data_IF_015909659153
#
_entry.id   IF_015909659153
#
_cell.length_a   1.000
_cell.length_b   1.000
_cell.length_c   1.000
_cell.angle_alpha   90.00
_cell.angle_beta   90.00
_cell.angle_gamma   90.00
#
_symmetry.space_group_name_H-M   'P 1'
#
loop_
_entity.id
_entity.type
_entity.pdbx_description
1 polymer ?
#
# COMPACT_ATOMS: atom_id res chain seq x y z
N UNK A 1 1.40 25.92 28.32
CA UNK A 1 1.50 26.19 27.01
C UNK A 1 2.75 25.89 26.26
N UNK A 2 2.79 24.65 26.20
CA UNK A 2 3.95 24.46 25.77
C UNK A 2 3.94 23.38 24.52
N UNK A 3 2.42 22.64 24.30
CA UNK A 3 1.83 21.74 23.17
C UNK A 3 2.27 21.96 22.03
N UNK A 4 1.82 23.69 22.00
CA UNK A 4 1.78 23.72 20.26
C UNK A 4 3.14 24.24 19.80
N UNK A 5 4.45 24.30 20.57
CA UNK A 5 5.92 24.24 19.59
C UNK A 5 6.02 23.11 18.94
N UNK A 6 5.63 21.62 19.30
CA UNK A 6 6.18 20.08 18.66
C UNK A 6 5.70 20.36 17.61
N UNK A 7 4.24 20.94 17.03
CA UNK A 7 3.49 20.66 15.71
C UNK A 7 4.44 21.36 14.86
N UNK A 8 5.03 22.39 14.99
CA UNK A 8 5.57 23.33 14.10
C UNK A 8 6.82 22.94 14.07
N UNK A 9 7.77 22.18 14.62
CA UNK A 9 9.40 21.53 14.49
C UNK A 9 9.33 20.25 13.42
N UNK A 10 7.86 19.61 13.24
CA UNK A 10 8.06 18.45 12.09
C UNK A 10 7.63 19.15 10.69
N UNK A 11 7.01 19.92 10.71
CA UNK A 11 6.63 20.20 9.20
C UNK A 11 7.94 21.32 8.69
N UNK A 12 8.82 21.87 9.54
CA UNK A 12 10.05 22.44 9.21
C UNK A 12 11.10 21.25 8.55
N UNK A 13 11.17 19.98 8.61
CA UNK A 13 11.88 19.20 8.16
C UNK A 13 11.83 18.46 6.80
N UNK A 14 10.12 18.38 6.81
CA UNK A 14 9.56 17.55 5.54
C UNK A 14 10.04 18.80 4.60
N UNK A 15 9.88 20.45 4.46
CA UNK A 15 10.20 21.24 3.59
C UNK A 15 11.29 21.15 3.00
N UNK A 16 12.13 20.33 3.33
CA UNK A 16 13.99 20.80 3.04
C UNK A 16 14.31 19.50 1.96
N UNK A 17 12.90 18.73 1.26
CA UNK A 17 13.65 17.63 0.25
C UNK A 17 12.60 18.58 -0.66
N UNK A 18 12.36 19.52 -0.68
CA UNK A 18 12.00 20.11 -2.26
C UNK A 18 12.47 21.07 -3.20
N UNK A 19 14.16 20.59 -2.51
CA UNK A 19 15.40 20.84 -3.74
C UNK A 19 16.32 19.33 -4.27
N UNK A 20 15.49 18.84 -4.63
CA UNK A 20 16.32 17.84 -5.85
C UNK A 20 15.61 18.16 -7.36
N UNK A 21 15.41 19.27 -8.19
CA UNK A 21 14.81 19.17 -9.37
C UNK A 21 15.41 18.12 -10.24
N UNK A 22 15.21 17.22 -10.17
CA UNK A 22 15.11 15.92 -11.23
C UNK A 22 14.09 15.85 -12.18
N UNK A 23 14.51 16.49 -13.44
CA UNK A 23 13.62 16.74 -14.61
C UNK A 23 12.45 15.35 -14.39
N UNK A 24 11.17 15.84 -14.50
CA UNK A 24 9.91 14.83 -14.66
C UNK A 24 9.43 14.45 -13.65
N UNK A 25 9.50 14.74 -12.30
CA UNK A 25 8.28 14.73 -11.30
C UNK A 25 8.80 15.70 -10.49
N UNK A 26 7.49 15.82 -10.11
CA UNK A 26 6.87 17.04 -8.77
C UNK A 26 5.61 16.70 -7.58
N UNK A 27 6.23 17.28 -6.63
CA UNK A 27 5.66 16.48 -5.35
C UNK A 27 5.04 17.76 -4.69
N UNK A 28 3.57 17.78 -4.05
CA UNK A 28 3.46 19.09 -2.80
C UNK A 28 2.80 17.57 -2.34
N UNK A 29 1.73 18.62 -1.09
CA UNK A 29 1.20 18.24 0.11
C UNK A 29 -0.49 18.57 -0.12
N UNK A 30 -1.67 18.09 -0.25
CA UNK A 30 -3.00 18.62 -0.90
C UNK A 30 -3.71 17.94 0.84
N UNK A 31 -5.08 18.66 0.82
CA UNK A 31 -6.08 18.22 2.02
C UNK A 31 -6.86 17.94 1.74
N UNK A 32 -8.10 16.97 2.32
CA UNK A 32 -9.11 16.52 2.25
C UNK A 32 -10.17 17.73 2.68
N UNK A 33 -11.30 17.79 1.68
CA UNK A 33 -12.04 18.95 2.23
C UNK A 33 -13.16 18.01 3.12
N UNK A 34 -13.72 16.88 3.15
CA UNK A 34 -14.27 15.87 3.88
C UNK A 34 -13.60 14.58 3.95
N UNK A 35 -13.98 13.93 4.42
CA UNK A 35 -13.39 12.70 5.23
C UNK A 35 -14.10 11.38 4.09
N UNK A 36 -15.76 11.73 4.39
CA UNK A 36 -16.63 10.63 4.04
C UNK A 36 -16.69 10.23 2.25
N UNK A 37 -17.02 9.66 1.78
CA UNK A 37 -17.63 9.24 0.26
C UNK A 37 -18.69 9.43 0.43
N UNK A 38 -19.37 10.07 -0.75
CA UNK A 38 -20.30 10.37 -1.08
C UNK A 38 -21.43 9.43 -1.73
N UNK A 39 -21.08 7.80 -2.01
CA UNK A 39 -21.20 7.27 -2.77
C UNK A 39 -20.95 5.45 -2.57
N UNK A 40 -21.26 4.64 -3.03
CA UNK A 40 -21.20 3.35 -3.24
C UNK A 40 -21.23 2.88 -2.28
N UNK A 41 -21.33 1.18 -2.08
CA UNK A 41 -21.92 0.48 -0.93
C UNK A 41 -20.34 0.43 -0.14
N UNK A 42 -19.33 0.89 -0.28
CA UNK A 42 -18.04 0.27 0.51
C UNK A 42 -17.45 1.72 1.34
N UNK A 43 -18.65 3.03 0.88
CA UNK A 43 -18.74 4.10 1.61
C UNK A 43 -19.15 3.68 2.75
N UNK A 44 -20.11 2.79 3.23
CA UNK A 44 -20.07 2.96 5.01
C UNK A 44 -19.02 2.06 5.28
N UNK A 45 -17.84 1.41 4.95
CA UNK A 45 -16.96 0.75 5.29
C UNK A 45 -15.63 1.49 5.68
N UNK A 46 -15.64 2.42 4.78
CA UNK A 46 -14.59 3.14 4.89
C UNK A 46 -14.78 4.86 4.56
N UNK A 47 -13.20 5.43 5.20
CA UNK A 47 -13.51 6.84 5.21
C UNK A 47 -11.80 7.27 4.84
N UNK A 48 -11.68 8.35 4.58
CA UNK A 48 -10.18 9.18 4.19
C UNK A 48 -10.12 9.65 5.77
N UNK A 49 -8.64 9.55 6.20
CA UNK A 49 -8.55 10.21 7.33
C UNK A 49 -8.27 11.85 7.11
N UNK A 50 -8.49 12.21 8.04
CA UNK A 50 -8.54 13.91 8.02
C UNK A 50 -6.50 13.98 8.50
N UNK A 51 -5.61 14.23 7.29
CA UNK A 51 -4.71 14.34 7.10
C UNK A 51 -4.09 14.92 5.72
N UNK A 52 -3.03 15.74 5.80
CA UNK A 52 -2.51 16.14 4.13
C UNK A 52 -1.82 14.91 3.78
N UNK A 53 -2.43 14.70 2.12
CA UNK A 53 -1.69 13.56 1.37
C UNK A 53 -1.10 14.30 0.73
N UNK A 54 -0.16 13.48 -0.31
CA UNK A 54 1.11 13.30 -1.06
C UNK A 54 0.73 13.37 -2.21
N UNK A 55 0.64 14.42 -3.54
CA UNK A 55 -0.10 14.67 -4.64
C UNK A 55 1.56 14.64 -5.80
N UNK A 56 2.00 13.78 -6.26
CA UNK A 56 2.47 13.60 -7.64
C UNK A 56 2.52 13.82 -8.75
N UNK A 57 3.12 14.78 -9.38
CA UNK A 57 3.18 14.54 -10.74
C UNK A 57 4.32 13.84 -11.70
N UNK A 58 4.42 13.52 -12.63
CA UNK A 58 5.34 13.13 -13.34
C UNK A 58 4.84 12.96 -14.78
N UNK A 59 5.96 14.27 -15.63
CA UNK A 59 5.53 14.27 -16.93
C UNK A 59 4.91 12.90 -18.17
N UNK A 60 5.26 12.19 -18.12
CA UNK A 60 5.10 10.56 -18.52
C UNK A 60 4.04 9.95 -17.91
N UNK A 61 3.58 10.38 -17.29
CA UNK A 61 2.66 8.86 -16.24
C UNK A 61 1.55 9.28 -15.75
N UNK A 62 1.45 11.02 -15.76
CA UNK A 62 0.39 11.51 -15.20
C UNK A 62 0.11 11.74 -13.19
N UNK A 63 -0.71 12.16 -12.89
CA UNK A 63 -0.69 11.95 -11.14
C UNK A 63 -1.25 10.99 -10.43
N UNK A 64 -0.30 11.02 -8.86
CA UNK A 64 -0.78 10.55 -7.86
C UNK A 64 -0.89 10.81 -6.49
N UNK A 65 -2.17 10.43 -6.36
CA UNK A 65 -1.99 10.74 -4.53
C UNK A 65 -2.32 9.77 -3.36
N UNK A 66 -1.56 9.71 -2.78
CA UNK A 66 -1.42 8.95 -1.60
C UNK A 66 -2.41 9.18 0.07
N UNK A 67 -3.15 8.34 -0.53
CA UNK A 67 -4.19 8.55 0.63
C UNK A 67 -3.97 7.22 1.66
N UNK A 68 -4.50 8.03 3.21
CA UNK A 68 -4.80 7.33 3.65
C UNK A 68 -6.09 6.48 4.49
N UNK A 69 -6.61 5.41 4.13
CA UNK A 69 -8.09 5.20 4.54
C UNK A 69 -7.84 4.71 6.00
N UNK A 70 -9.43 4.25 6.44
CA UNK A 70 -9.56 4.40 8.00
C UNK A 70 -11.15 2.90 7.85
N UNK A 71 -10.78 2.17 8.45
CA UNK A 71 -12.52 1.43 8.44
C UNK A 71 -12.85 1.83 9.54
N UNK A 72 -14.36 2.29 9.34
CA UNK A 72 -15.32 3.59 9.80
C UNK A 72 -16.00 1.91 11.31
N UNK A 73 -16.26 1.13 10.85
CA UNK A 73 -16.43 -0.02 11.12
C UNK A 73 -15.67 -1.44 10.89
N UNK A 74 -16.57 -2.72 11.47
CA UNK A 74 -16.22 -3.75 11.10
C UNK A 74 -16.14 -4.31 9.96
N UNK A 75 -15.06 -4.57 8.96
CA UNK A 75 -14.96 -5.29 7.92
C UNK A 75 -15.77 -6.56 7.21
N UNK A 76 -16.13 -6.60 6.51
CA UNK A 76 -16.38 -8.38 5.50
C UNK A 76 -15.77 -9.20 6.34
N UNK A 77 -16.81 -9.70 7.56
CA UNK A 77 -15.70 -11.19 8.14
C UNK A 77 -16.20 -12.03 7.70
N UNK A 78 -15.12 -13.40 7.55
CA UNK A 78 -15.11 -14.06 7.50
C UNK A 78 -14.91 -15.02 5.53
N UNK A 79 -14.63 -13.99 5.11
CA UNK A 79 -14.72 -13.66 3.89
C UNK A 79 -13.45 -14.01 3.48
N UNK A 80 -12.47 -14.93 2.40
CA UNK A 80 -11.43 -14.21 1.91
C UNK A 80 -11.80 -13.14 0.72
N UNK A 81 -10.52 -12.44 1.10
CA UNK A 81 -10.93 -11.04 0.66
C UNK A 81 -10.66 -11.07 -1.12
N UNK A 82 -10.33 -12.47 -1.61
CA UNK A 82 -10.09 -12.55 -2.95
C UNK A 82 -11.94 -13.04 -3.42
N UNK A 83 -12.58 -13.35 -2.46
CA UNK A 83 -14.10 -13.67 -3.17
C UNK A 83 -14.78 -12.44 -3.07
N UNK A 84 -14.42 -11.02 -2.70
CA UNK A 84 -14.65 -10.03 -2.44
C UNK A 84 -14.89 -9.64 -4.17
N UNK A 85 -16.07 -9.22 -4.87
CA UNK A 85 -15.95 -8.31 -6.17
C UNK A 85 -15.53 -7.55 -6.00
N UNK A 86 -16.16 -5.90 -6.92
CA UNK A 86 -16.17 -4.51 -7.35
C UNK A 86 -17.32 -4.59 -8.60
N UNK A 87 -18.07 -4.41 -8.54
CA UNK A 87 -19.35 -3.84 -9.38
C UNK A 87 -19.34 -2.41 -9.68
N UNK A 88 -19.66 -2.39 -11.30
CA UNK A 88 -20.55 -0.97 -11.26
C UNK A 88 -19.90 -0.26 -11.08
N UNK A 89 -18.32 -0.01 -10.82
CA UNK A 89 -17.18 1.15 -10.89
C UNK A 89 -16.51 0.50 -11.58
N UNK A 90 -15.15 1.47 -12.33
CA UNK A 90 -14.20 1.45 -12.83
C UNK A 90 -13.07 1.13 -12.50
N UNK A 91 -12.88 1.71 -11.47
CA UNK A 91 -12.13 1.50 -9.95
C UNK A 91 -12.66 0.85 -8.68
N UNK A 92 -11.90 0.92 -7.56
CA UNK A 92 -12.46 0.46 -6.19
C UNK A 92 -13.40 1.78 -4.97
N UNK A 93 -12.54 2.61 -5.46
CA UNK A 93 -12.61 4.58 -5.09
C UNK A 93 -12.08 5.03 -5.85
N UNK A 94 -12.97 6.42 -5.54
CA UNK A 94 -12.37 7.33 -6.63
C UNK A 94 -12.59 8.77 -5.93
N UNK A 95 -11.17 9.73 -5.96
CA UNK A 95 -11.15 10.77 -5.00
C UNK A 95 -11.37 12.25 -6.41
N UNK A 96 -11.77 13.52 -5.77
CA UNK A 96 -12.10 14.61 -6.95
C UNK A 96 -11.28 15.44 -6.59
N UNK A 97 -10.17 15.91 -7.06
CA UNK A 97 -8.62 16.71 -7.06
C UNK A 97 -9.20 18.24 -7.04
N UNK A 98 -9.31 18.91 -6.36
CA UNK A 98 -9.75 20.45 -6.49
C UNK A 98 -8.85 21.72 -6.44
N UNK A 99 -9.27 22.26 -7.09
CA UNK A 99 -8.92 23.59 -6.80
C UNK A 99 -9.20 24.75 -5.52
N UNK A 100 -8.67 25.73 -5.50
CA UNK A 100 -8.72 26.51 -4.23
C UNK A 100 -10.88 27.08 -4.17
N UNK A 101 -10.62 27.34 -5.34
CA UNK A 101 -12.21 27.51 -5.22
C UNK A 101 -13.32 26.54 -5.17
N UNK A 102 -12.32 25.62 -4.83
CA UNK A 102 -13.39 24.05 -4.62
C UNK A 102 -13.91 23.60 -6.55
N UNK A 103 -13.60 24.22 -7.54
CA UNK A 103 -13.84 23.63 -9.02
C UNK A 103 -12.89 21.90 -8.91
N UNK A 104 -13.84 21.18 -9.77
CA UNK A 104 -13.11 19.68 -10.05
C UNK A 104 -11.93 20.15 -11.26
N UNK A 105 -10.63 19.90 -10.96
CA UNK A 105 -9.44 19.57 -11.56
C UNK A 105 -9.78 18.32 -12.50
N UNK A 106 -10.06 17.53 -11.98
CA UNK A 106 -9.55 15.90 -12.30
C UNK A 106 -10.70 14.92 -10.95
N UNK A 107 -11.05 14.10 -11.56
CA UNK A 107 -11.27 12.47 -10.68
C UNK A 107 -9.96 11.54 -10.95
N UNK A 108 -9.33 10.72 -9.77
CA UNK A 108 -8.28 10.24 -9.93
C UNK A 108 -9.17 8.97 -9.24
N UNK A 109 -8.35 7.53 -9.52
CA UNK A 109 -9.41 6.37 -9.27
C UNK A 109 -7.91 5.34 -8.51
N UNK A 110 -8.42 4.72 -7.45
CA UNK A 110 -7.61 3.60 -6.81
C UNK A 110 -6.52 2.88 -7.69
N UNK A 111 -5.31 2.77 -7.56
CA UNK A 111 -4.67 1.80 -8.33
C UNK A 111 -4.96 0.51 -8.43
N UNK A 112 -4.82 0.08 -9.60
CA UNK A 112 -5.39 -1.52 -9.93
C UNK A 112 -4.05 -2.24 -9.03
N UNK A 113 -3.02 -2.33 -8.78
CA UNK A 113 -2.19 -3.25 -7.66
C UNK A 113 -2.44 -2.87 -6.67
N UNK A 114 -3.25 -1.70 -6.22
CA UNK A 114 -3.54 -1.84 -4.83
C UNK A 114 -5.11 -2.72 -4.05
N UNK A 115 -5.84 -3.23 -5.40
CA UNK A 115 -7.18 -3.18 -5.32
C UNK A 115 -7.00 -5.08 -4.77
N UNK A 116 -5.83 -5.67 -4.66
CA UNK A 116 -5.96 -7.07 -3.69
C UNK A 116 -5.85 -6.59 -1.79
N UNK A 117 -5.09 -5.65 -1.84
CA UNK A 117 -4.42 -4.93 -1.06
C UNK A 117 -5.83 -4.08 -0.25
N UNK A 118 -6.70 -3.88 -0.78
CA UNK A 118 -7.92 -3.45 -0.22
C UNK A 118 -9.27 -4.36 -0.01
N UNK A 119 -8.86 -5.09 -0.58
CA UNK A 119 -9.80 -6.31 -0.26
C UNK A 119 -9.59 -6.52 0.92
N UNK A 120 -8.03 -7.10 1.30
CA UNK A 120 -8.16 -7.37 2.59
C UNK A 120 -8.47 -6.37 3.76
N UNK A 121 -8.05 -5.19 2.77
CA UNK A 121 -8.36 -4.48 4.23
C UNK A 121 -9.72 -4.18 4.45
N UNK A 122 -10.86 -4.64 3.39
CA UNK A 122 -12.23 -4.84 4.00
C UNK A 122 -12.21 -5.46 4.68
N UNK A 123 -11.59 -6.54 4.96
CA UNK A 123 -11.48 -7.97 5.98
C UNK A 123 -11.40 -7.35 7.50
N UNK A 124 -10.64 -6.26 7.88
CA UNK A 124 -10.14 -5.55 8.94
C UNK A 124 -10.95 -5.53 9.84
N UNK A 125 -10.52 -4.82 10.89
CA UNK A 125 -11.73 -3.93 12.16
C UNK A 125 -11.82 -2.99 11.97
N UNK A 126 -12.69 -2.41 12.89
CA UNK A 126 -12.74 -0.94 12.59
C UNK A 126 -11.65 -0.42 13.08
N UNK A 127 -11.59 0.88 12.70
CA UNK A 127 -10.29 1.38 13.42
C UNK A 127 -8.97 1.11 12.52
N UNK A 128 -9.03 -0.10 11.75
CA UNK A 128 -7.99 0.07 10.73
C UNK A 128 -7.32 0.70 9.63
N UNK A 129 -6.23 1.30 9.73
CA UNK A 129 -5.67 2.25 8.13
C UNK A 129 -5.00 1.32 7.58
N UNK A 130 -4.94 1.44 6.38
CA UNK A 130 -4.19 1.48 5.17
C UNK A 130 -3.87 2.69 4.03
N UNK A 131 -2.39 2.70 3.87
CA UNK A 131 -2.59 3.39 2.54
C UNK A 131 -2.55 3.27 1.52
N UNK A 132 -3.19 4.36 0.63
CA UNK A 132 -3.30 3.52 -1.13
C UNK A 132 -3.48 4.84 -1.95
N UNK A 133 -3.12 4.28 -2.94
CA UNK A 133 -2.35 5.14 -4.28
C UNK A 133 -4.00 5.01 -5.19
N UNK A 134 -4.18 6.89 -5.53
CA UNK A 134 -4.93 7.02 -6.35
C UNK A 134 -4.61 7.41 -7.76
N UNK A 135 -4.49 6.90 -8.87
CA UNK A 135 -3.93 7.89 -9.99
C UNK A 135 -5.04 8.21 -11.10
N UNK A 136 -4.02 9.25 -12.03
CA UNK A 136 -4.85 9.43 -13.42
C UNK A 136 -3.79 9.60 -14.22
N UNK A 137 -3.70 8.85 -15.74
CA UNK A 137 -2.74 9.30 -16.48
C UNK A 137 -2.92 10.02 -17.12
N UNK A 138 -2.00 10.76 -17.93
CA UNK A 138 -2.35 12.08 -18.92
C UNK A 138 -2.87 13.56 -18.64
N UNK A 139 -2.28 13.25 -17.12
CA UNK A 139 -2.45 15.01 -16.48
C UNK A 139 -1.68 16.14 -16.47
N UNK A 140 -2.19 17.23 -16.88
CA UNK A 140 -1.49 18.34 -17.43
C UNK A 140 -0.69 18.83 -15.80
N UNK A 141 0.41 19.46 -16.27
CA UNK A 141 1.53 20.10 -15.10
C UNK A 141 0.24 21.43 -14.43
N UNK A 142 -0.37 21.70 -15.35
CA UNK A 142 -0.97 23.03 -15.39
C UNK A 142 -2.09 23.00 -14.18
N UNK A 143 -2.83 21.84 -14.42
CA UNK A 143 -3.74 21.24 -13.50
C UNK A 143 -3.48 20.98 -12.25
N UNK A 144 -2.02 19.93 -12.10
CA UNK A 144 -1.16 19.86 -10.94
C UNK A 144 -0.88 20.93 -10.18
N UNK A 145 -0.64 22.23 -10.87
CA UNK A 145 -0.20 23.35 -10.35
C UNK A 145 -1.34 23.96 -9.01
N UNK A 146 -2.72 23.93 -9.76
CA UNK A 146 -3.81 24.70 -9.24
C UNK A 146 -4.52 23.44 -8.56
N UNK A 147 -4.47 22.17 -8.21
CA UNK A 147 -4.91 21.66 -7.45
C UNK A 147 -4.30 21.03 -6.13
N UNK A 148 -5.05 22.00 -4.97
CA UNK A 148 -4.74 22.32 -3.81
C UNK A 148 -5.45 21.31 -2.28
N UNK A 149 -6.54 21.02 -3.00
CA UNK A 149 -7.01 20.19 -1.77
C UNK A 149 -8.12 18.93 -2.38
N UNK A 150 -8.42 17.86 -1.76
CA UNK A 150 -9.54 16.62 -2.23
C UNK A 150 -9.98 16.33 -2.27
N UNK A 151 -11.63 15.97 -2.46
CA UNK A 151 -12.92 15.28 -2.02
C UNK A 151 -12.97 13.42 -2.15
N UNK A 152 -13.48 12.90 -1.19
CA UNK A 152 -13.61 11.49 -1.54
C UNK A 152 -15.00 11.79 -2.69
N UNK A 153 -14.53 11.13 -3.75
CA UNK A 153 -15.81 11.21 -4.01
C UNK A 153 -17.27 10.03 -4.04
N UNK A 154 -16.65 8.95 -5.21
CA UNK A 154 -17.57 7.45 -4.92
C UNK A 154 -16.83 6.24 -4.44
N UNK A 155 -17.44 5.24 -4.02
CA UNK A 155 -16.68 4.07 -3.77
C UNK A 155 -17.40 2.72 -4.96
N UNK A 156 -16.71 1.64 -5.20
CA UNK A 156 -17.93 0.78 -5.75
C UNK A 156 -18.55 -0.15 -4.96
N UNK A 157 -19.65 -0.61 -5.69
CA UNK A 157 -20.66 -1.74 -4.66
C UNK A 157 -19.91 -3.08 -5.08
N UNK A 158 -20.33 -3.90 -3.83
CA UNK A 158 -19.46 -5.77 -3.72
C UNK A 158 -20.35 -6.30 -3.71
N UNK A 159 -20.09 -7.25 -4.05
CA UNK A 159 -20.29 -8.90 -4.28
C UNK A 159 -19.43 -10.03 -3.63
N UNK A 160 -20.11 -10.79 -2.68
CA UNK A 160 -19.51 -11.74 -2.20
C UNK A 160 -19.41 -13.18 -2.40
N UNK A 161 -18.62 -13.88 -3.25
CA UNK A 161 -18.84 -15.02 -4.22
C UNK A 161 -19.01 -16.25 -2.77
N UNK A 162 -20.35 -16.96 -2.30
CA UNK A 162 -20.55 -17.59 -0.99
C UNK A 162 -19.22 -18.94 -1.82
N UNK A 163 -18.44 -19.17 -0.94
CA UNK A 163 -17.98 -20.77 -0.74
C UNK A 163 -18.70 -21.26 -0.49
N UNK A 164 -19.73 -22.50 -1.31
CA UNK A 164 -20.72 -23.22 -0.46
C UNK A 164 -20.36 -24.33 0.21
N UNK A 165 -20.79 -23.60 1.30
CA UNK A 165 -20.94 -24.69 2.41
C UNK A 165 -21.95 -25.40 2.55
N UNK A 166 -21.85 -26.50 1.36
CA UNK A 166 -23.21 -27.33 1.09
C UNK A 166 -22.78 -28.39 2.35
N UNK A 167 -23.89 -28.64 3.67
CA UNK A 167 -24.05 -29.10 3.99
C UNK A 167 -24.24 -30.70 3.86
N UNK A 168 -23.51 -31.25 3.67
CA UNK A 168 -23.70 -32.72 3.32
C UNK A 168 -23.35 -33.50 4.81
N UNK A 169 -24.31 -34.35 5.01
CA UNK A 169 -24.19 -35.59 6.13
C UNK A 169 -23.53 -36.45 5.30
N UNK A 170 -23.21 -37.08 6.46
CA UNK A 170 -23.18 -39.19 6.25
C UNK A 170 -21.65 -39.54 5.56
N UNK A 171 -21.16 -40.09 6.61
CA UNK A 171 -20.55 -41.19 6.54
C UNK A 171 -19.63 -42.21 5.33
N UNK A 172 -18.58 -41.89 5.96
CA UNK A 172 -17.43 -43.30 6.15
C UNK A 172 -16.37 -43.42 5.07
N UNK A 173 -15.43 -43.77 5.66
CA UNK A 173 -14.20 -43.69 5.02
C UNK A 173 -13.47 -44.54 3.51
N UNK A 174 -12.34 -43.66 3.62
CA UNK A 174 -11.05 -44.11 2.86
C UNK A 174 -9.54 -43.56 3.04
N UNK A 175 -8.88 -43.96 4.18
CA UNK A 175 -7.55 -43.83 3.81
C UNK A 175 -6.87 -43.07 2.34
N UNK A 176 -6.32 -41.99 2.36
CA UNK A 176 -5.16 -41.91 1.24
C UNK A 176 -4.43 -40.72 1.38
N UNK A 177 -3.91 -40.83 2.33
CA UNK A 177 -2.27 -40.17 2.46
C UNK A 177 -2.01 -39.50 1.56
N UNK A 178 -2.02 -38.10 1.32
CA UNK A 178 -1.59 -36.91 1.07
C UNK A 178 -0.58 -36.16 1.35
N UNK A 179 0.57 -37.26 0.81
CA UNK A 179 2.00 -36.78 0.92
C UNK A 179 2.11 -34.73 1.36
N UNK A 180 2.57 -34.84 2.23
CA UNK A 180 3.78 -33.70 2.35
C UNK A 180 4.61 -33.82 0.84
N UNK A 181 5.18 -32.56 1.24
CA UNK A 181 6.24 -31.53 0.11
C UNK A 181 6.20 -31.85 -1.10
N UNK A 182 6.02 -30.28 -1.75
CA UNK A 182 6.90 -30.00 -3.03
C UNK A 182 6.79 -28.51 -2.94
N UNK A 183 7.48 -28.38 -1.53
CA UNK A 183 7.49 -26.18 -1.94
C UNK A 183 8.47 -26.48 -3.24
N UNK A 184 8.67 -25.84 -4.32
CA UNK A 184 9.32 -25.41 -5.34
C UNK A 184 10.39 -25.14 -5.24
N UNK A 185 11.28 -25.65 -5.13
CA UNK A 185 13.32 -25.18 -4.74
C UNK A 185 12.95 -23.70 -5.20
N UNK A 186 12.39 -23.23 -5.80
CA UNK A 186 12.76 -21.49 -6.15
C UNK A 186 11.99 -20.42 -5.26
N UNK A 187 11.15 -21.24 -4.55
CA UNK A 187 10.75 -20.38 -3.01
C UNK A 187 11.75 -20.24 -2.00
N UNK A 188 12.28 -21.13 -1.69
CA UNK A 188 13.74 -21.03 -0.86
C UNK A 188 14.62 -20.25 -1.22
N UNK A 189 15.08 -20.50 -2.71
CA UNK A 189 16.26 -19.68 -3.25
C UNK A 189 15.66 -17.99 -2.81
N UNK A 190 14.36 -17.57 -3.37
CA UNK A 190 13.89 -16.67 -3.48
C UNK A 190 13.65 -15.57 -1.93
N UNK A 191 13.15 -16.58 -0.93
CA UNK A 191 13.42 -16.12 0.60
C UNK A 191 15.04 -16.02 1.01
N UNK A 192 15.82 -17.25 0.63
CA UNK A 192 16.96 -16.75 0.69
C UNK A 192 17.91 -15.26 0.19
N UNK A 193 17.51 -14.83 -0.88
CA UNK A 193 17.68 -13.67 -1.70
C UNK A 193 16.93 -12.69 -0.96
N UNK A 194 16.09 -13.13 -0.72
CA UNK A 194 14.83 -11.97 0.11
C UNK A 194 15.66 -10.92 1.71
N UNK A 195 16.26 -12.65 2.35
CA UNK A 195 16.42 -12.36 3.68
C UNK A 195 17.97 -11.66 3.73
N UNK A 196 19.11 -11.93 2.56
CA UNK A 196 19.98 -11.44 2.49
C UNK A 196 19.75 -9.90 2.06
N UNK A 197 19.09 -9.31 1.08
CA UNK A 197 18.46 -8.19 0.78
C UNK A 197 18.16 -7.20 2.06
N UNK A 198 17.04 -7.87 3.33
CA UNK A 198 16.17 -7.02 4.07
C UNK A 198 17.68 -7.29 5.32
N UNK A 199 18.44 -7.67 5.54
CA UNK A 199 20.04 -7.59 6.21
C UNK A 199 21.00 -6.49 5.75
N UNK A 200 20.83 -6.62 4.37
CA UNK A 200 21.74 -5.33 3.43
C UNK A 200 20.78 -4.21 4.29
N UNK A 201 19.75 -3.96 4.36
CA UNK A 201 18.77 -2.92 4.36
C UNK A 201 19.19 -2.50 5.66
N UNK A 202 18.84 -3.59 6.84
CA UNK A 202 18.83 -3.13 8.11
C UNK A 202 20.54 -2.67 8.34
N UNK A 203 21.87 -2.98 8.05
CA UNK A 203 22.87 -2.73 7.87
C UNK A 203 23.12 -1.35 7.51
N UNK A 204 22.65 -1.07 6.05
CA UNK A 204 22.38 0.77 5.86
C UNK A 204 21.79 1.54 7.04
N UNK A 205 20.90 1.16 7.14
CA UNK A 205 19.83 1.57 8.36
C UNK A 205 20.77 2.01 9.65
N UNK A 206 21.47 1.08 10.05
CA UNK A 206 21.92 1.31 11.39
C UNK A 206 23.51 1.79 11.06
N UNK A 207 24.34 2.37 10.10
CA UNK A 207 24.95 3.10 9.26
C UNK A 207 24.51 4.51 9.58
N UNK A 208 23.31 4.83 8.65
CA UNK A 208 23.20 5.83 8.69
C UNK A 208 22.54 6.44 10.16
N UNK A 209 21.93 5.66 10.97
CA UNK A 209 21.96 6.10 12.41
C UNK A 209 23.09 6.42 13.00
N UNK A 210 24.07 6.03 12.47
CA UNK A 210 25.51 6.54 13.43
C UNK A 210 26.01 7.49 12.91
N UNK A 211 25.85 8.07 11.50
CA UNK A 211 26.10 9.11 10.64
C UNK A 211 27.00 8.72 10.11
N UNK A 212 27.43 7.34 9.76
CA UNK A 212 28.46 6.55 8.76
C UNK A 212 28.01 6.74 7.32
N UNK A 213 28.44 7.97 6.63
CA UNK A 213 28.29 8.28 4.97
C UNK A 213 29.02 7.14 4.21
N UNK A 214 29.58 6.25 4.42
CA UNK A 214 29.91 4.93 3.67
C UNK A 214 28.80 3.97 3.40
N UNK A 215 27.93 4.32 3.95
CA UNK A 215 26.70 3.23 3.42
C UNK A 215 26.39 4.12 1.69
N UNK A 216 26.60 5.37 1.59
CA UNK A 216 26.18 5.82 0.12
C UNK A 216 27.30 4.92 -0.64
N UNK A 217 28.52 4.03 -0.98
CA UNK A 217 29.09 3.39 -1.75
C UNK A 217 28.35 2.48 -1.92
N UNK A 218 27.77 1.32 -0.62
CA UNK A 218 26.97 0.24 -0.94
C UNK A 218 25.54 0.70 -1.14
N UNK A 219 24.96 1.43 -1.68
CA UNK A 219 24.01 1.52 -2.63
C UNK A 219 23.80 0.79 -3.33
N UNK A 220 24.65 0.94 -4.25
CA UNK A 220 24.87 0.30 -5.97
C UNK A 220 24.50 -1.28 -5.46
N UNK A 221 25.01 -1.84 -4.41
CA UNK A 221 25.20 -3.66 -4.16
C UNK A 221 23.61 -3.62 -3.88
N UNK A 222 22.97 -2.79 -3.22
CA UNK A 222 21.79 -2.49 -2.61
C UNK A 222 20.64 -2.79 -3.80
N UNK A 223 20.82 -1.78 -4.64
CA UNK A 223 19.73 -1.94 -5.73
C UNK A 223 20.02 -2.96 -6.97
N UNK A 224 21.53 -3.20 -7.00
CA UNK A 224 21.09 -4.57 -7.45
C UNK A 224 20.49 -5.93 -6.95
N UNK A 225 20.42 -6.20 -5.83
CA UNK A 225 19.68 -6.98 -4.88
C UNK A 225 18.50 -6.71 -5.31
N UNK A 226 17.96 -5.63 -4.54
CA UNK A 226 16.70 -5.19 -4.79
C UNK A 226 16.24 -6.18 -6.47
N UNK A 227 16.78 -5.62 -7.58
CA UNK A 227 16.33 -6.00 -8.62
C UNK A 227 16.30 -7.38 -9.35
N UNK A 228 17.40 -8.17 -8.30
CA UNK A 228 17.47 -9.86 -8.19
C UNK A 228 16.15 -10.19 -7.53
N UNK A 229 16.06 -9.89 -5.92
CA UNK A 229 14.41 -10.14 -5.76
C UNK A 229 13.15 -9.78 -6.35
N UNK A 230 13.50 -8.89 -7.04
CA UNK A 230 11.90 -8.50 -8.06
C UNK A 230 11.64 -9.43 -8.62
N UNK A 231 12.91 -10.21 -9.54
CA UNK A 231 12.89 -10.24 -10.78
C UNK A 231 12.83 -12.34 -10.45
N UNK A 232 13.37 -12.57 -9.49
CA UNK A 232 13.02 -13.74 -8.89
C UNK A 232 11.39 -13.68 -8.27
N UNK A 233 10.83 -12.79 -7.30
CA UNK A 233 9.73 -12.49 -7.24
C UNK A 233 8.31 -12.75 -8.30
N UNK A 234 9.02 -12.40 -9.79
CA UNK A 234 7.79 -12.12 -10.75
C UNK A 234 7.85 -13.19 -11.55
N UNK A 235 9.35 -13.96 -11.31
CA UNK A 235 9.37 -15.41 -12.03
C UNK A 235 8.83 -16.37 -11.46
N UNK A 236 8.43 -16.62 -9.70
CA UNK A 236 8.23 -17.25 -8.84
C UNK A 236 6.83 -17.54 -9.54
N UNK A 237 5.93 -19.23 -10.08
CA UNK A 237 4.69 -19.12 -10.67
C UNK A 237 4.01 -19.85 -9.32
N UNK A 238 4.43 -20.72 -8.48
CA UNK A 238 4.54 -21.82 -7.53
C UNK A 238 3.44 -20.83 -6.31
N UNK A 239 2.88 -21.40 -5.53
CA UNK A 239 2.14 -20.87 -3.83
C UNK A 239 3.55 -21.34 -3.32
N UNK A 240 3.49 -20.27 -2.21
CA UNK A 240 4.48 -20.35 -1.08
C UNK A 240 3.40 -21.87 -0.55
N UNK A 241 4.78 -22.75 0.19
CA UNK A 241 3.99 -23.60 1.25
C UNK A 241 3.98 -23.16 2.36
N UNK A 242 3.47 -23.57 3.22
CA UNK A 242 3.24 -23.36 4.91
C UNK A 242 4.39 -22.54 5.61
N UNK A 243 5.47 -23.33 5.63
CA UNK A 243 6.68 -23.65 6.12
C UNK A 243 7.51 -22.03 5.36
N UNK A 244 7.26 -21.73 4.16
CA UNK A 244 8.02 -21.01 3.22
C UNK A 244 7.18 -19.83 3.64
N UNK A 245 5.89 -19.51 3.69
CA UNK A 245 4.78 -18.03 4.36
C UNK A 245 5.30 -17.64 5.84
N UNK A 246 5.88 -18.40 6.79
CA UNK A 246 6.27 -18.52 8.01
C UNK A 246 7.66 -17.87 7.72
N UNK A 247 8.88 -18.34 6.92
CA UNK A 247 9.92 -17.95 6.85
C UNK A 247 9.54 -16.26 6.11
N UNK A 248 8.93 -15.98 5.44
CA UNK A 248 8.88 -14.83 4.86
C UNK A 248 7.93 -13.67 6.07
N UNK A 249 6.97 -13.99 6.95
CA UNK A 249 6.71 -13.43 7.85
C UNK A 249 7.98 -13.21 8.84
N UNK A 250 8.89 -14.14 9.30
CA UNK A 250 9.67 -13.89 9.61
C UNK A 250 10.72 -12.77 9.25
N UNK A 251 11.25 -13.04 8.05
CA UNK A 251 12.61 -12.14 7.49
C UNK A 251 11.69 -10.74 7.74
N UNK A 252 10.64 -10.34 7.47
CA UNK A 252 9.54 -8.70 7.65
C UNK A 252 9.51 -8.12 9.05
N UNK A 253 9.37 -9.59 9.97
CA UNK A 253 9.22 -8.80 11.21
C UNK A 253 10.38 -8.46 11.94
N UNK A 254 11.93 -9.47 11.30
CA UNK A 254 13.28 -9.10 11.50
C UNK A 254 13.59 -7.42 11.35
N UNK A 255 12.88 -6.59 9.79
CA UNK A 255 13.05 -5.37 9.65
C UNK A 255 12.52 -4.63 10.46
N UNK A 256 11.22 -4.87 10.79
CA UNK A 256 10.43 -4.17 11.87
C UNK A 256 11.11 -4.03 13.25
N UNK A 257 11.71 -4.94 13.51
CA UNK A 257 12.48 -4.77 14.57
C UNK A 257 13.48 -4.50 14.94
N UNK A 258 14.73 -4.07 13.70
CA UNK A 258 15.64 -3.24 13.37
C UNK A 258 15.10 -2.02 13.41
N UNK A 259 13.79 -1.36 12.77
CA UNK A 259 13.79 -0.31 12.42
C UNK A 259 13.03 0.45 13.84
N UNK A 260 12.69 -0.17 14.86
CA UNK A 260 12.39 -0.06 16.11
C UNK A 260 13.51 0.18 17.31
N UNK A 261 14.43 -0.53 16.58
CA UNK A 261 15.59 -0.56 17.77
C UNK A 261 16.80 0.23 17.25
N UNK A 262 16.34 1.60 16.43
CA UNK A 262 17.32 2.61 16.18
C UNK A 262 16.99 4.12 16.48
N UNK A 263 16.59 3.97 17.90
CA UNK A 263 15.79 4.92 18.51
C UNK A 263 17.15 5.18 19.02
#
# INVERSE_FOLDING_TARGET
>A
MKKTLFVFGLAAIVAMMASCSGSGKETKTITPTFTEFSSGEIAKYVEVVDQPAELTFMDDKGIYLKVTLRLVQDGIKGVDARDINFENFIGCADIDLLNEEEGNMSTVSMKSEDELKFKKFLTGNVGDTAVFVFERPGYSQEYFKETIKFMPAATADITVEAGDNTSVSDSDSSDTAVSSDSGSEDWDSLLDSYEEYVDMYISLLKKASAGDLSAVSEYTSYMSKAQEVSQKMADATSKLSPAQLSRFNKINQKMLQAAQNMN
#
